data_IF_040489199113
#
_entry.id   IF_040489199113
#
_cell.length_a   1.000
_cell.length_b   1.000
_cell.length_c   1.000
_cell.angle_alpha   90.00
_cell.angle_beta   90.00
_cell.angle_gamma   90.00
#
_symmetry.space_group_name_H-M   'P 1'
#
loop_
_entity.id
_entity.type
_entity.pdbx_description
1 polymer ?
#
# COMPACT_ATOMS: atom_id res chain seq x y z
N UNK A 1 -18.29 2.64 -12.38
CA UNK A 1 -18.14 1.24 -12.94
C UNK A 1 -16.62 1.04 -12.86
N UNK A 2 -16.24 0.12 -11.57
CA UNK A 2 -14.99 -0.64 -11.16
C UNK A 2 -14.51 -1.28 -13.18
N UNK A 3 -13.50 -0.67 -13.25
CA UNK A 3 -13.04 -1.45 -14.60
C UNK A 3 -12.31 -2.82 -13.95
N UNK A 4 -12.49 -4.02 -14.52
CA UNK A 4 -12.22 -4.82 -14.24
C UNK A 4 -10.69 -5.14 -14.91
N UNK A 5 -9.76 -4.69 -13.68
CA UNK A 5 -8.38 -4.88 -13.78
C UNK A 5 -7.92 -6.57 -13.56
N UNK A 6 -7.13 -6.78 -14.66
CA UNK A 6 -6.34 -8.60 -14.38
C UNK A 6 -5.56 -8.25 -13.27
N UNK A 7 -5.94 -9.55 -12.73
CA UNK A 7 -4.98 -9.65 -11.30
C UNK A 7 -3.56 -9.91 -11.45
N UNK A 8 -3.44 -9.97 -13.19
CA UNK A 8 -1.41 -10.00 -13.64
C UNK A 8 -1.22 -8.09 -13.90
N UNK A 9 -2.42 -7.39 -14.01
CA UNK A 9 -2.05 -5.92 -14.02
C UNK A 9 -1.52 -5.50 -12.34
N UNK A 10 -2.55 -5.70 -11.72
CA UNK A 10 -2.57 -5.31 -10.48
C UNK A 10 -1.07 -5.82 -10.01
N UNK A 11 -0.76 -7.26 -9.97
CA UNK A 11 0.06 -7.84 -9.59
C UNK A 11 1.52 -6.93 -10.69
N UNK A 12 1.57 -6.68 -11.56
CA UNK A 12 2.29 -6.14 -11.96
C UNK A 12 2.65 -4.45 -11.62
N UNK A 13 1.66 -3.69 -11.06
CA UNK A 13 1.70 -2.59 -10.81
C UNK A 13 1.91 -2.30 -9.19
N UNK A 14 1.88 -3.54 -8.20
CA UNK A 14 2.47 -3.93 -7.12
C UNK A 14 4.10 -3.76 -6.94
N UNK A 15 4.20 -4.69 -7.90
CA UNK A 15 5.64 -5.36 -8.11
C UNK A 15 6.75 -3.87 -8.68
N UNK A 16 6.04 -3.01 -9.53
CA UNK A 16 6.43 -1.75 -9.54
C UNK A 16 6.83 -0.69 -8.59
N UNK A 17 5.47 -0.64 -7.67
CA UNK A 17 6.09 0.11 -6.28
C UNK A 17 6.55 -0.41 -5.58
N UNK A 18 6.58 -1.39 -4.89
CA UNK A 18 7.11 -2.19 -3.35
C UNK A 18 8.77 -2.08 -4.03
N UNK A 19 9.25 -1.53 -5.68
CA UNK A 19 10.78 -1.38 -5.72
C UNK A 19 10.98 -0.37 -5.01
N UNK A 20 10.77 0.85 -4.24
CA UNK A 20 10.95 1.53 -3.43
C UNK A 20 11.16 1.10 -1.40
N UNK A 21 10.77 -0.57 -1.52
CA UNK A 21 10.88 -0.33 -0.38
C UNK A 21 11.78 -1.47 0.39
N UNK A 22 11.88 -2.26 1.78
CA UNK A 22 13.08 -3.09 1.77
C UNK A 22 12.00 -4.62 2.26
N UNK A 23 10.98 -4.05 2.89
CA UNK A 23 10.34 -4.82 4.00
C UNK A 23 9.19 -4.89 3.34
N UNK A 24 8.02 -5.96 2.31
CA UNK A 24 7.20 -5.96 1.90
C UNK A 24 6.53 -7.52 1.95
N UNK A 25 4.72 -7.78 1.91
CA UNK A 25 4.70 -8.83 1.07
C UNK A 25 5.04 -9.17 0.05
N UNK A 26 5.36 -10.76 -0.29
CA UNK A 26 5.24 -11.41 -1.83
C UNK A 26 4.12 -11.39 -2.12
N UNK A 27 3.78 -11.28 -3.06
CA UNK A 27 2.38 -11.34 -3.62
C UNK A 27 2.35 -12.40 -5.23
N UNK A 28 1.26 -13.11 -5.69
CA UNK A 28 1.84 -13.50 -7.04
C UNK A 28 0.00 -13.53 -7.33
N UNK A 29 -0.06 -13.91 -8.16
CA UNK A 29 -1.52 -13.85 -9.42
C UNK A 29 -2.67 -14.47 -8.54
N UNK A 30 -2.82 -15.80 -7.79
CA UNK A 30 -3.78 -16.09 -6.84
C UNK A 30 -3.93 -15.24 -5.80
N UNK A 31 -3.08 -14.19 -5.16
CA UNK A 31 -3.75 -13.54 -4.14
C UNK A 31 -4.30 -12.26 -4.40
N UNK A 32 -4.21 -11.47 -5.88
CA UNK A 32 -4.85 -11.08 -6.65
C UNK A 32 -6.31 -11.53 -7.33
N UNK A 33 -6.53 -12.62 -8.02
CA UNK A 33 -7.43 -13.42 -8.21
C UNK A 33 -7.95 -13.42 -7.24
N UNK A 34 -7.90 -13.56 -5.80
CA UNK A 34 -8.76 -13.90 -4.75
C UNK A 34 -9.34 -12.27 -3.96
N UNK A 35 -8.63 -11.17 -4.06
CA UNK A 35 -8.89 -10.20 -3.72
C UNK A 35 -10.06 -9.86 -4.87
N UNK A 36 -10.06 -9.88 -6.23
CA UNK A 36 -10.98 -9.45 -6.94
C UNK A 36 -11.94 -9.91 -6.84
N UNK A 37 -12.40 -11.42 -6.81
CA UNK A 37 -13.55 -11.97 -5.68
C UNK A 37 -13.83 -11.68 -4.98
N UNK A 38 -13.35 -10.87 -3.23
CA UNK A 38 -13.48 -10.32 -2.52
C UNK A 38 -14.39 -8.93 -2.81
N UNK A 39 -13.99 -8.69 -3.88
CA UNK A 39 -14.67 -7.39 -4.11
C UNK A 39 -15.60 -7.50 -5.17
N UNK A 40 -16.21 -8.65 -5.07
CA UNK A 40 -17.53 -8.74 -5.89
C UNK A 40 -18.79 -9.30 -4.32
N UNK A 41 -18.42 -9.04 -3.47
CA UNK A 41 -18.92 -9.26 -2.70
C UNK A 41 -19.37 -7.87 -1.84
N UNK A 42 -18.70 -6.83 -2.55
CA UNK A 42 -19.64 -5.19 -2.11
C UNK A 42 -18.46 -4.84 -0.64
N UNK A 43 -18.06 -5.80 0.06
CA UNK A 43 -17.22 -5.19 1.58
C UNK A 43 -15.96 -4.17 1.42
N UNK A 44 -15.21 -4.27 0.12
CA UNK A 44 -14.34 -3.49 -0.18
C UNK A 44 -14.48 -3.18 -2.14
N UNK A 45 -13.58 -2.00 -2.56
CA UNK A 45 -14.08 -1.52 -3.63
C UNK A 45 -12.73 -1.37 -3.80
N UNK A 46 -12.45 -1.32 -4.94
CA UNK A 46 -10.97 -0.72 -6.12
C UNK A 46 -11.45 0.07 -6.78
N UNK A 47 -10.40 1.10 -7.06
CA UNK A 47 -10.31 2.21 -7.94
C UNK A 47 -9.02 2.05 -8.53
N UNK A 48 -9.52 2.19 -10.19
CA UNK A 48 -7.68 1.82 -10.93
C UNK A 48 -7.28 3.32 -11.53
N UNK A 49 -6.10 3.43 -12.06
CA UNK A 49 -5.43 4.79 -12.91
C UNK A 49 -4.99 4.02 -14.10
N UNK A 50 -5.34 4.61 -15.07
CA UNK A 50 -4.99 4.44 -16.79
C UNK A 50 -3.84 5.46 -16.82
N UNK A 51 -3.38 5.57 -17.74
CA UNK A 51 -2.50 6.47 -18.41
C UNK A 51 -3.32 6.87 -19.82
N UNK A 52 -2.92 7.13 -21.06
CA UNK A 52 -3.21 7.48 -22.50
C UNK A 52 -2.83 6.22 -23.37
N UNK A 53 -2.18 5.62 -22.95
CA UNK A 53 -2.04 4.08 -23.44
C UNK A 53 -2.53 3.09 -22.54
N UNK A 54 -3.58 2.90 -21.95
CA UNK A 54 -4.04 2.30 -21.16
C UNK A 54 -3.12 1.41 -20.16
N UNK A 55 -2.26 1.77 -19.81
CA UNK A 55 -1.19 1.26 -18.93
C UNK A 55 -1.73 1.43 -17.12
N UNK A 56 -2.33 0.49 -16.34
CA UNK A 56 -2.27 0.69 -15.14
C UNK A 56 -0.93 1.39 -14.26
N UNK A 57 -1.18 2.49 -14.02
CA UNK A 57 -0.31 3.39 -12.94
C UNK A 57 -0.57 3.18 -12.17
N UNK A 58 -1.71 2.81 -11.00
CA UNK A 58 -1.98 2.75 -9.94
C UNK A 58 -3.47 2.05 -9.49
N UNK A 59 -3.86 2.13 -8.26
CA UNK A 59 -4.73 1.72 -7.82
C UNK A 59 -4.92 1.42 -6.74
N UNK A 60 -6.24 1.96 -5.70
CA UNK A 60 -6.61 2.38 -4.56
C UNK A 60 -7.23 0.95 -4.04
N UNK A 61 -7.50 0.25 -3.16
CA UNK A 61 -8.55 -0.56 -2.71
C UNK A 61 -9.01 0.26 -1.07
N UNK A 62 -10.40 0.29 -1.44
CA UNK A 62 -10.91 1.17 0.03
C UNK A 62 -12.40 0.49 0.36
N UNK A 63 -12.71 0.93 1.55
CA UNK A 63 -13.75 0.83 1.99
C UNK A 63 -14.61 1.46 2.91
N UNK A 64 -15.76 1.44 3.05
CA UNK A 64 -16.99 2.58 4.49
C UNK A 64 -16.58 1.90 5.42
N UNK A 65 -15.99 2.48 6.85
CA UNK A 65 -16.07 1.91 7.98
C UNK A 65 -16.77 2.53 8.61
N UNK A 66 -18.08 2.22 9.10
CA UNK A 66 -19.11 3.39 9.83
C UNK A 66 -19.28 4.32 9.06
N UNK A 67 -18.94 5.76 8.90
CA UNK A 67 -19.09 7.08 8.29
C UNK A 67 -18.36 7.28 7.45
N UNK A 68 -16.99 6.69 7.69
CA UNK A 68 -15.32 7.28 7.17
C UNK A 68 -15.24 6.45 5.50
N UNK A 69 -14.62 7.11 5.16
CA UNK A 69 -14.19 6.45 3.17
C UNK A 69 -12.55 6.15 4.14
N UNK A 70 -12.13 5.15 4.14
CA UNK A 70 -11.06 4.74 4.31
C UNK A 70 -10.14 3.97 3.18
N UNK A 71 -9.23 4.63 2.92
CA UNK A 71 -8.48 3.72 2.00
C UNK A 71 -7.22 2.77 2.50
N UNK A 72 -7.53 1.09 2.38
CA UNK A 72 -6.44 0.22 2.88
C UNK A 72 -5.56 0.28 2.65
N UNK A 73 -5.46 0.31 0.75
CA UNK A 73 -3.93 0.30 0.71
C UNK A 73 -4.19 1.20 -1.05
N UNK A 74 -2.98 1.86 -1.19
CA UNK A 74 -2.36 2.49 -1.80
C UNK A 74 -1.65 2.47 -2.89
N UNK A 75 -1.61 2.15 -3.87
CA UNK A 75 -0.06 1.33 -4.92
C UNK A 75 -0.09 2.66 -6.26
N UNK A 76 0.81 3.44 -6.29
CA UNK A 76 0.46 4.68 -7.52
C UNK A 76 2.31 4.74 -8.07
N UNK A 77 2.27 5.18 -9.60
CA UNK A 77 3.10 5.13 -9.74
C UNK A 77 4.19 6.80 -9.65
N UNK A 78 3.11 7.31 -9.49
CA UNK A 78 3.45 9.19 -10.09
C UNK A 78 2.10 9.75 -8.87
N UNK A 79 2.32 10.87 -8.50
CA UNK A 79 2.00 11.37 -7.28
C UNK A 79 0.17 11.91 -7.90
N UNK A 80 0.52 12.44 -9.60
CA UNK A 80 -1.00 12.79 -10.29
C UNK A 80 -2.04 11.32 -10.11
N UNK A 81 -1.39 10.75 -10.11
CA UNK A 81 -2.46 8.85 -10.25
C UNK A 81 -3.16 8.73 -9.23
N UNK A 82 -2.20 9.15 -8.09
CA UNK A 82 -2.69 9.37 -6.96
C UNK A 82 -3.99 9.99 -6.44
N UNK A 83 -3.67 11.38 -7.07
CA UNK A 83 -4.56 12.68 -6.95
C UNK A 83 -5.52 12.52 -7.30
N UNK A 84 -5.95 11.65 -8.61
CA UNK A 84 -6.86 11.62 -9.38
C UNK A 84 -8.06 10.20 -9.45
N UNK A 85 -7.23 9.13 -8.40
CA UNK A 85 -7.86 8.33 -7.63
C UNK A 85 -8.61 8.56 -6.32
N UNK A 86 -7.68 9.44 -5.59
CA UNK A 86 -8.46 10.00 -4.44
C UNK A 86 -9.47 11.09 -4.76
N UNK A 87 -9.44 11.95 -5.78
CA UNK A 87 -10.29 12.85 -5.67
C UNK A 87 -11.88 11.85 -6.72
N UNK A 88 -11.49 10.67 -7.66
CA UNK A 88 -12.46 9.57 -7.54
C UNK A 88 -13.29 9.18 -6.77
N UNK A 89 -12.41 9.01 -5.82
CA UNK A 89 -13.77 7.95 -4.35
C UNK A 89 -13.94 9.25 -3.56
N UNK A 90 -13.62 10.59 -3.58
CA UNK A 90 -14.12 11.20 -2.61
C UNK A 90 -15.30 11.79 -2.81
N UNK A 91 -15.86 11.61 -4.34
CA UNK A 91 -17.16 12.35 -4.32
C UNK A 91 -17.69 13.10 -3.65
N UNK A 92 -19.03 12.85 -3.13
CA UNK A 92 -19.39 13.56 -2.32
C UNK A 92 -19.04 13.82 -0.87
N UNK A 93 -18.27 12.50 -0.23
CA UNK A 93 -17.84 12.58 1.05
C UNK A 93 -17.25 13.76 1.54
N UNK A 94 -17.16 14.15 3.39
CA UNK A 94 -16.04 15.36 3.41
C UNK A 94 -14.68 15.15 3.49
N UNK A 95 -14.70 13.83 3.98
CA UNK A 95 -13.12 13.42 4.19
C UNK A 95 -12.22 11.95 3.68
N UNK A 96 -11.34 11.58 3.56
CA UNK A 96 -10.64 10.05 3.04
C UNK A 96 -9.61 10.03 4.53
N UNK A 97 -9.96 8.91 5.23
CA UNK A 97 -8.95 8.17 6.02
C UNK A 97 -7.81 7.47 4.68
N UNK A 98 -6.78 7.75 5.09
CA UNK A 98 -5.45 6.87 4.33
C UNK A 98 -4.51 6.38 4.89
N UNK A 99 -4.81 5.20 5.21
CA UNK A 99 -3.68 4.27 5.71
C UNK A 99 -2.96 3.68 5.07
N UNK A 100 -1.02 4.49 5.63
CA UNK A 100 0.31 4.45 4.95
C UNK A 100 0.95 4.22 5.49
N UNK A 101 2.33 4.01 5.46
CA UNK A 101 3.59 4.19 5.70
C UNK A 101 3.66 5.32 5.75
N UNK A 102 4.52 5.74 7.16
CA UNK A 102 5.27 6.82 7.46
C UNK A 102 6.10 7.16 6.66
N UNK A 103 6.59 6.36 5.76
CA UNK A 103 8.02 6.94 4.53
C UNK A 103 6.86 7.83 3.33
N UNK A 104 5.31 7.52 3.11
CA UNK A 104 4.83 8.02 2.07
C UNK A 104 4.75 9.54 2.00
N UNK A 105 4.56 10.25 3.17
CA UNK A 105 4.84 11.84 2.88
C UNK A 105 3.51 12.17 2.97
N UNK A 106 2.54 11.51 2.62
CA UNK A 106 1.54 11.86 2.00
C UNK A 106 1.01 13.44 1.82
N UNK A 107 1.34 14.18 3.58
CA UNK A 107 0.97 15.76 3.00
C UNK A 107 1.50 16.38 2.59
N UNK A 108 3.03 15.92 1.42
CA UNK A 108 3.44 16.97 0.76
C UNK A 108 2.88 16.90 -0.68
N UNK A 109 1.52 15.95 -1.12
CA UNK A 109 1.07 15.02 -2.40
C UNK A 109 -0.65 16.65 -1.69
N UNK A 110 -0.99 16.54 -0.49
CA UNK A 110 -1.97 17.27 -0.09
C UNK A 110 -1.39 17.65 1.00
N UNK A 111 -2.01 18.96 0.75
CA UNK A 111 -1.09 20.41 1.51
C UNK A 111 -2.34 20.17 2.53
N UNK A 112 -3.80 19.62 2.79
CA UNK A 112 -4.90 19.75 4.00
C UNK A 112 -4.58 18.59 4.41
N UNK A 113 -3.49 17.63 4.33
CA UNK A 113 -4.03 16.11 5.24
C UNK A 113 -3.38 16.78 6.28
N UNK A 114 -3.90 15.75 7.62
CA UNK A 114 -3.90 16.03 8.61
C UNK A 114 -2.96 14.76 9.45
N UNK A 115 -1.65 14.62 9.31
CA UNK A 115 -1.17 12.73 9.87
C UNK A 115 -1.50 13.12 11.35
N UNK A 116 -2.05 11.26 11.19
CA UNK A 116 -1.79 10.45 12.63
C UNK A 116 -0.72 9.74 12.54
N UNK A 117 -0.21 9.70 13.84
CA UNK A 117 0.85 8.64 13.96
C UNK A 117 -0.59 7.26 14.89
N UNK A 118 -0.16 6.05 14.10
CA UNK A 118 -0.64 4.83 15.12
C UNK A 118 0.49 3.88 15.01
N UNK A 119 0.21 3.27 15.95
CA UNK A 119 1.30 1.51 16.10
C UNK A 119 0.21 0.74 14.85
N UNK A 120 1.22 0.06 14.26
CA UNK A 120 0.24 -0.65 13.38
C UNK A 120 0.92 -2.07 13.08
N UNK A 121 1.93 -2.29 13.55
CA UNK A 121 2.58 -3.64 13.77
C UNK A 121 3.50 -3.82 14.85
N UNK A 122 3.89 -4.78 15.87
CA UNK A 122 5.00 -5.09 16.13
C UNK A 122 5.60 -6.28 15.57
N UNK A 123 7.15 -5.89 15.62
CA UNK A 123 7.66 -6.62 14.70
C UNK A 123 9.15 -7.39 15.40
N UNK A 124 9.69 -8.64 15.50
CA UNK A 124 10.14 -8.91 16.19
C UNK A 124 11.65 -9.91 15.24
N UNK A 125 12.95 -9.64 15.27
CA UNK A 125 13.96 -10.64 14.77
C UNK A 125 13.85 -11.99 15.93
N UNK A 126 13.40 -13.28 15.15
CA UNK A 126 13.62 -14.71 15.99
C UNK A 126 14.60 -14.81 16.10
N UNK A 127 15.97 -15.19 14.99
CA UNK A 127 17.11 -15.23 14.89
C UNK A 127 18.07 -14.20 14.60
N UNK A 128 18.59 -13.26 15.45
CA UNK A 128 20.04 -12.69 15.30
C UNK A 128 21.06 -13.07 14.19
N UNK A 129 21.72 -14.57 14.84
CA UNK A 129 22.76 -14.91 13.76
C UNK A 129 22.11 -15.50 12.82
N UNK A 130 21.47 -15.70 12.07
CA UNK A 130 20.62 -16.04 10.96
C UNK A 130 20.21 -14.85 9.85
N UNK A 131 19.76 -13.47 10.77
CA UNK A 131 19.47 -11.87 9.98
C UNK A 131 21.10 -11.56 9.80
N UNK A 132 21.99 -11.63 10.73
CA UNK A 132 23.24 -10.68 10.63
C UNK A 132 24.02 -11.63 9.16
N UNK A 133 23.57 -13.04 9.70
CA UNK A 133 24.26 -13.79 8.02
C UNK A 133 23.31 -13.42 6.80
N UNK A 134 22.09 -13.67 6.58
CA UNK A 134 21.36 -12.65 5.51
C UNK A 134 21.81 -11.72 5.12
N UNK A 135 21.90 -10.58 6.29
CA UNK A 135 21.96 -8.97 5.59
C UNK A 135 24.07 -8.72 5.73
N UNK A 136 24.34 -9.74 5.86
CA UNK A 136 26.19 -9.49 6.40
C UNK A 136 26.02 -8.03 7.40
N UNK A 137 25.41 -8.26 8.44
CA UNK A 137 25.55 -7.70 9.41
C UNK A 137 25.54 -8.17 10.91
N UNK A 138 25.80 -7.09 12.10
CA UNK A 138 26.21 -7.06 13.62
C UNK A 138 24.69 -7.19 14.28
N UNK A 139 23.65 -6.88 14.08
CA UNK A 139 22.21 -6.39 14.90
C UNK A 139 22.69 -7.32 15.60
N UNK A 140 22.10 -6.50 17.09
CA UNK A 140 22.01 -7.25 18.36
C UNK A 140 20.58 -7.41 19.15
N UNK A 141 20.04 -5.76 18.54
CA UNK A 141 18.50 -5.03 19.06
C UNK A 141 17.72 -5.05 17.51
N UNK A 142 16.68 -5.33 17.55
CA UNK A 142 15.52 -4.46 16.80
C UNK A 142 15.92 -3.18 15.98
N UNK A 143 16.15 -2.30 16.81
CA UNK A 143 16.43 -1.19 16.51
C UNK A 143 17.67 -1.43 15.73
N UNK A 144 18.75 -1.72 15.58
CA UNK A 144 20.20 -1.83 14.77
C UNK A 144 19.58 -2.86 13.73
N UNK A 145 18.59 -3.55 13.59
CA UNK A 145 18.31 -4.54 12.65
C UNK A 145 17.41 -4.12 11.12
N UNK A 146 16.74 -2.85 12.20
CA UNK A 146 15.83 -2.13 10.74
C UNK A 146 16.73 -1.10 10.52
N UNK A 147 17.82 -0.29 11.26
CA UNK A 147 18.59 1.00 10.91
C UNK A 147 19.31 -0.10 9.48
N UNK A 148 19.50 -0.84 9.41
CA UNK A 148 20.44 -1.83 7.97
C UNK A 148 19.59 -1.55 6.85
N UNK A 149 18.28 -1.60 6.96
CA UNK A 149 17.56 -1.59 5.68
C UNK A 149 17.91 -0.14 4.99
N UNK A 150 17.99 0.04 3.84
CA UNK A 150 18.57 1.23 3.29
C UNK A 150 16.85 1.83 2.26
N UNK A 151 16.01 1.66 2.34
CA UNK A 151 14.82 1.44 2.19
C UNK A 151 13.57 1.36 3.01
N UNK A 152 12.10 2.31 2.83
CA UNK A 152 10.90 1.70 4.37
C UNK A 152 10.62 0.89 3.88
N UNK A 153 10.04 0.10 5.26
CA UNK A 153 9.15 -0.81 5.11
C UNK A 153 7.87 -0.30 4.69
N UNK A 154 7.29 -1.66 4.11
CA UNK A 154 6.00 -1.41 3.47
C UNK A 154 5.24 -2.54 3.98
N UNK A 155 4.34 -2.41 4.79
CA UNK A 155 4.05 -3.97 5.55
C UNK A 155 2.13 -3.61 5.32
N UNK A 156 2.00 -3.86 4.50
CA UNK A 156 0.44 -3.91 4.34
C UNK A 156 -0.40 -5.22 4.04
N UNK A 157 -0.99 -5.83 5.51
CA UNK A 157 -1.78 -6.68 5.22
C UNK A 157 -2.91 -6.42 5.81
N UNK A 158 -3.89 -6.69 5.62
CA UNK A 158 -5.77 -6.69 6.25
C UNK A 158 -5.85 -8.03 6.24
N UNK A 159 -5.99 -8.67 7.10
CA UNK A 159 -7.10 -9.67 7.27
C UNK A 159 -8.76 -9.67 7.28
#
# INVERSE_FOLDING_TARGET
MAHEAEAKELLKAYRQFIRHFDGYYERDVAYYETLLKELTLGIKQLVTYRDAHGTLCGYLIYQMQKNDLVVKEAVYMESIALQRMMKEILGDHEAIIVEVSQSEKLEKIFTLAIPKRSAFMMARINSYPLFNKLFNAKAKTPKEAYAILKKPLWLHEYY
#
